data_IF_636807524830
#
_entry.id   IF_636807524830
#
_cell.length_a   1.000
_cell.length_b   1.000
_cell.length_c   1.000
_cell.angle_alpha   90.00
_cell.angle_beta   90.00
_cell.angle_gamma   90.00
#
_symmetry.space_group_name_H-M   'P 1'
#
loop_
_entity.id
_entity.type
_entity.pdbx_description
1 polymer ?
#
# COMPACT_ATOMS: atom_id res chain seq x y z
N UNK A 1 33.51 18.35 4.72
CA UNK A 1 33.00 19.33 3.93
C UNK A 1 32.81 19.26 2.02
N UNK A 2 31.41 19.17 2.00
CA UNK A 2 31.50 18.81 0.54
C UNK A 2 32.32 19.84 -0.51
N UNK A 3 32.75 18.43 -1.92
CA UNK A 3 33.34 19.03 -2.91
C UNK A 3 32.25 19.74 -4.21
N UNK A 4 33.26 20.63 -4.53
CA UNK A 4 32.39 21.63 -5.68
C UNK A 4 32.16 20.59 -6.58
N UNK A 5 31.23 20.68 -7.14
CA UNK A 5 30.52 20.03 -7.95
C UNK A 5 31.31 20.18 -9.67
N UNK A 6 31.51 19.09 -10.20
CA UNK A 6 32.13 19.52 -11.75
C UNK A 6 31.39 20.72 -12.62
N UNK A 7 30.10 20.70 -11.88
CA UNK A 7 29.58 21.81 -12.89
C UNK A 7 29.72 23.19 -12.31
N UNK A 8 29.94 23.12 -11.06
CA UNK A 8 30.28 24.44 -10.04
C UNK A 8 28.67 24.90 -9.78
N UNK A 9 27.85 24.10 -9.42
CA UNK A 9 27.06 24.63 -8.99
C UNK A 9 26.47 24.58 -7.31
N UNK A 10 26.85 23.70 -7.02
CA UNK A 10 26.82 23.08 -5.70
C UNK A 10 27.91 22.47 -4.82
N UNK A 11 27.84 22.18 -3.38
CA UNK A 11 28.91 21.45 -2.68
C UNK A 11 27.92 20.39 -2.49
N UNK A 12 28.63 18.63 -3.12
CA UNK A 12 28.41 17.40 -2.75
C UNK A 12 28.81 16.75 -2.00
N UNK A 13 28.14 15.62 -1.07
CA UNK A 13 28.62 14.52 -0.96
C UNK A 13 27.53 13.52 -1.37
N UNK A 14 28.32 12.25 -2.17
CA UNK A 14 27.42 11.39 -2.40
C UNK A 14 26.13 10.71 -1.49
N UNK A 15 25.04 10.42 -1.92
CA UNK A 15 23.71 10.10 -1.04
C UNK A 15 23.19 10.69 0.04
N UNK A 16 23.75 12.05 0.50
CA UNK A 16 23.80 12.92 1.46
C UNK A 16 22.72 14.31 0.72
N UNK A 17 21.72 13.95 0.30
CA UNK A 17 20.97 14.95 -0.36
C UNK A 17 20.84 16.10 0.22
N UNK A 18 20.41 15.91 1.61
CA UNK A 18 19.70 17.12 2.49
C UNK A 18 20.92 17.56 3.17
N UNK A 19 21.90 17.19 3.22
CA UNK A 19 23.04 18.11 3.79
C UNK A 19 23.68 18.69 2.51
N UNK A 20 23.41 17.97 1.30
CA UNK A 20 24.39 18.75 0.05
C UNK A 20 23.61 20.15 0.13
N UNK A 21 22.14 20.26 0.71
CA UNK A 21 21.52 21.44 0.25
C UNK A 21 22.17 22.37 1.37
N UNK A 22 22.26 22.10 2.52
CA UNK A 22 22.51 22.84 3.95
C UNK A 22 24.35 23.38 3.18
N UNK A 23 24.67 22.38 3.17
CA UNK A 23 26.31 22.89 3.01
C UNK A 23 26.22 24.29 1.39
N UNK A 24 25.63 23.09 0.94
CA UNK A 24 25.08 24.64 -0.82
C UNK A 24 25.37 26.05 0.25
N UNK A 25 23.82 26.03 0.79
CA UNK A 25 23.12 26.82 1.34
C UNK A 25 23.99 27.98 2.19
N UNK A 26 25.20 27.72 3.05
CA UNK A 26 26.17 28.18 3.52
C UNK A 26 26.98 28.74 2.63
N UNK A 27 27.32 28.40 1.48
CA UNK A 27 28.29 28.24 0.48
C UNK A 27 27.60 29.61 -0.41
N UNK A 28 26.03 29.90 -0.96
CA UNK A 28 25.91 30.71 -1.41
C UNK A 28 25.90 31.54 -0.31
N UNK A 29 25.13 32.00 1.14
CA UNK A 29 25.63 32.76 1.80
C UNK A 29 27.13 33.14 1.95
N UNK A 30 28.04 32.55 1.75
CA UNK A 30 29.50 32.99 2.12
C UNK A 30 29.90 33.82 0.87
N UNK A 31 29.53 33.47 -0.49
CA UNK A 31 29.53 34.34 -1.68
C UNK A 31 28.59 35.31 -1.79
N UNK A 32 27.32 35.62 -1.10
CA UNK A 32 26.90 36.71 -1.20
C UNK A 32 27.77 37.60 -0.40
N UNK A 33 28.51 37.10 1.09
CA UNK A 33 29.20 38.09 2.08
C UNK A 33 30.71 38.61 1.33
N UNK A 34 31.34 37.72 0.56
CA UNK A 34 32.43 38.21 -0.45
C UNK A 34 31.68 39.03 -1.51
N UNK A 35 30.09 39.39 -1.95
CA UNK A 35 30.15 39.98 -2.97
C UNK A 35 30.47 39.46 -4.22
N UNK A 36 30.71 38.16 -4.27
CA UNK A 36 31.24 37.24 -5.56
C UNK A 36 29.41 37.00 -6.26
N UNK A 37 28.86 37.75 -6.86
CA UNK A 37 27.51 38.07 -7.75
C UNK A 37 27.14 37.33 -8.80
N UNK A 38 28.42 36.60 -9.71
CA UNK A 38 28.77 36.39 -10.28
C UNK A 38 28.60 35.11 -10.47
N UNK A 39 29.20 34.59 -9.77
CA UNK A 39 29.53 32.79 -8.92
C UNK A 39 27.93 32.11 -8.27
N UNK A 40 26.98 32.98 -8.41
CA UNK A 40 25.82 33.11 -6.92
C UNK A 40 24.52 32.86 -8.04
N UNK A 41 24.57 32.61 -9.36
CA UNK A 41 23.26 32.64 -9.69
C UNK A 41 23.07 30.99 -10.34
N UNK A 42 23.96 30.18 -10.58
CA UNK A 42 23.96 28.80 -10.93
C UNK A 42 23.58 28.21 -9.46
N UNK A 43 24.00 28.68 -8.14
CA UNK A 43 24.21 27.74 -7.08
C UNK A 43 22.35 28.12 -6.64
N UNK A 44 22.11 29.76 -6.80
CA UNK A 44 20.81 29.55 -6.67
C UNK A 44 19.60 28.83 -7.38
N UNK A 45 19.93 28.67 -8.90
CA UNK A 45 19.35 27.37 -10.09
C UNK A 45 19.12 26.42 -9.26
N UNK A 46 20.60 25.72 -8.91
CA UNK A 46 20.61 24.37 -8.08
C UNK A 46 19.26 23.96 -6.64
N UNK A 47 19.53 25.60 -5.99
CA UNK A 47 18.88 25.33 -4.53
C UNK A 47 17.59 24.77 -5.00
N UNK A 48 17.30 25.91 -6.06
CA UNK A 48 15.68 26.02 -6.34
C UNK A 48 14.76 24.49 -7.04
N UNK A 49 16.06 23.95 -7.53
CA UNK A 49 15.02 22.26 -8.02
C UNK A 49 15.62 21.42 -6.86
N UNK A 50 16.17 21.40 -5.68
CA UNK A 50 15.94 20.53 -5.07
C UNK A 50 14.68 20.55 -4.63
N UNK A 51 13.93 20.80 -4.64
CA UNK A 51 12.34 20.58 -3.91
C UNK A 51 11.52 18.92 -4.24
N UNK A 52 12.13 18.54 -3.64
CA UNK A 52 11.97 16.69 -3.43
C UNK A 52 10.83 16.23 -2.84
N UNK A 53 11.11 16.73 -1.30
CA UNK A 53 9.41 16.24 -0.79
C UNK A 53 8.09 16.84 -0.90
N UNK A 54 7.69 16.53 -1.33
CA UNK A 54 6.25 17.06 -1.78
C UNK A 54 5.83 18.53 -2.15
N UNK A 55 7.28 18.83 -2.64
CA UNK A 55 7.35 20.41 -3.51
C UNK A 55 8.49 21.20 -2.45
N UNK A 56 8.67 20.57 -0.95
CA UNK A 56 9.20 21.44 0.34
C UNK A 56 10.29 20.52 0.10
N UNK A 57 11.68 21.22 1.06
CA UNK A 57 13.19 20.44 1.29
C UNK A 57 13.47 19.35 2.21
N UNK A 58 12.09 19.13 2.93
CA UNK A 58 11.97 17.98 3.43
C UNK A 58 12.47 17.40 4.96
N UNK A 59 13.50 18.83 5.44
CA UNK A 59 13.98 18.59 6.63
C UNK A 59 13.81 20.02 7.45
N UNK A 60 13.70 19.96 8.33
CA UNK A 60 13.34 21.33 9.09
C UNK A 60 15.15 22.36 9.53
N UNK A 61 16.46 21.75 8.67
CA UNK A 61 17.87 22.52 8.63
C UNK A 61 17.85 22.54 7.34
N UNK A 62 17.70 22.31 6.55
CA UNK A 62 17.58 22.30 5.11
C UNK A 62 16.78 22.86 4.69
N UNK A 63 15.17 22.86 5.09
CA UNK A 63 14.79 24.15 4.71
C UNK A 63 14.92 25.61 5.19
N UNK A 64 15.31 25.58 6.28
CA UNK A 64 15.69 26.60 7.54
C UNK A 64 16.72 27.73 6.32
N UNK A 65 18.22 27.05 5.74
CA UNK A 65 18.80 27.19 5.59
C UNK A 65 18.84 27.60 3.95
N UNK A 66 18.37 27.02 3.46
CA UNK A 66 17.67 27.41 1.92
C UNK A 66 16.83 28.39 1.67
N UNK A 67 16.24 28.74 2.50
CA UNK A 67 15.04 29.88 3.02
C UNK A 67 15.96 30.78 3.48
N UNK A 68 16.70 30.66 4.09
CA UNK A 68 17.51 31.91 4.51
C UNK A 68 18.40 32.49 3.61
N UNK A 69 19.27 31.62 2.76
CA UNK A 69 20.22 31.94 1.47
C UNK A 69 19.53 32.45 0.55
N UNK A 70 18.22 31.79 0.07
CA UNK A 70 17.56 32.51 -1.38
C UNK A 70 17.00 33.86 -1.08
N UNK A 71 16.36 34.18 0.31
CA UNK A 71 15.97 35.25 0.82
C UNK A 71 17.27 36.26 0.85
N UNK A 72 18.53 36.15 1.35
CA UNK A 72 19.43 36.75 1.30
C UNK A 72 19.68 37.14 0.06
N UNK A 73 20.03 36.77 -0.51
CA UNK A 73 20.10 35.96 -2.29
C UNK A 73 18.97 37.53 -2.73
N UNK A 74 17.76 37.51 -2.48
CA UNK A 74 16.78 38.18 -3.39
C UNK A 74 16.86 40.09 -2.67
N UNK A 75 17.16 39.72 -1.42
CA UNK A 75 17.76 41.06 -0.86
C UNK A 75 19.25 41.95 -1.58
N UNK A 76 20.12 40.97 -1.33
CA UNK A 76 21.44 41.88 -1.91
C UNK A 76 21.41 42.00 -3.76
N UNK A 77 21.14 40.84 -4.41
CA UNK A 77 21.02 40.95 -5.72
C UNK A 77 19.60 41.11 -6.09
N UNK A 78 18.80 42.74 -5.92
CA UNK A 78 17.42 42.76 -6.32
C UNK A 78 17.32 42.87 -8.24
N UNK A 79 16.77 41.95 -8.43
CA UNK A 79 16.30 41.89 -9.79
C UNK A 79 14.71 41.97 -10.16
N UNK A 80 14.06 43.57 -9.47
CA UNK A 80 12.98 42.82 -9.07
C UNK A 80 11.43 43.90 -10.25
N UNK A 81 12.42 44.71 -10.95
CA UNK A 81 11.58 45.57 -11.61
C UNK A 81 11.53 44.88 -13.32
N UNK A 82 11.99 43.95 -13.52
CA UNK A 82 11.69 43.35 -14.47
C UNK A 82 10.30 41.96 -15.11
N UNK A 83 9.90 41.89 -13.62
CA UNK A 83 9.03 40.15 -13.77
C UNK A 83 8.08 40.44 -14.37
N UNK A 84 7.34 40.15 -15.30
CA UNK A 84 6.26 39.58 -16.51
C UNK A 84 6.56 38.19 -16.77
N UNK A 85 6.25 37.31 -16.56
CA UNK A 85 6.12 36.21 -16.87
C UNK A 85 4.45 35.84 -16.71
N UNK A 86 4.39 35.18 -18.47
CA UNK A 86 3.13 34.60 -18.85
C UNK A 86 3.40 33.02 -19.13
N UNK A 87 2.96 32.52 -18.35
CA UNK A 87 2.57 30.82 -18.04
C UNK A 87 1.55 30.04 -18.82
N UNK A 88 1.32 29.46 -19.63
CA UNK A 88 0.44 28.69 -20.01
C UNK A 88 0.38 27.36 -19.75
N UNK A 89 -0.65 26.94 -19.40
CA UNK A 89 -0.39 25.16 -19.14
C UNK A 89 -1.60 24.61 -20.30
N UNK A 90 -1.48 23.85 -21.05
CA UNK A 90 -2.25 22.95 -22.10
C UNK A 90 -2.35 21.75 -21.12
N UNK A 91 -3.60 21.42 -21.55
CA UNK A 91 -4.24 19.96 -20.82
C UNK A 91 -4.70 19.47 -21.98
N UNK A 92 -4.74 17.98 -21.97
CA UNK A 92 -5.22 17.11 -23.04
C UNK A 92 -6.41 17.52 -23.38
N UNK A 93 -7.66 17.32 -22.04
CA UNK A 93 -9.06 16.77 -21.78
C UNK A 93 -9.39 18.55 -21.73
N UNK A 94 -8.70 19.47 -22.06
CA UNK A 94 -9.46 20.81 -21.60
C UNK A 94 -9.09 21.55 -22.94
N UNK A 95 -10.74 22.34 -23.82
CA UNK A 95 -10.54 23.05 -24.92
C UNK A 95 -9.80 24.36 -25.30
N UNK A 96 -8.94 24.85 -23.72
CA UNK A 96 -8.51 26.04 -23.90
C UNK A 96 -7.21 25.86 -22.62
N UNK A 97 -5.78 26.48 -22.81
CA UNK A 97 -4.94 26.61 -22.12
C UNK A 97 -5.02 27.47 -20.99
N UNK A 98 -4.60 27.23 -20.12
CA UNK A 98 -4.84 27.59 -18.69
C UNK A 98 -3.71 28.96 -18.29
N UNK A 99 -4.22 29.94 -18.72
CA UNK A 99 -2.78 31.44 -18.97
C UNK A 99 -3.05 31.77 -17.11
N UNK A 100 -1.94 32.29 -16.76
CA UNK A 100 -1.40 32.97 -15.76
C UNK A 100 0.05 34.24 -15.76
N UNK A 101 -0.43 35.16 -15.46
CA UNK A 101 0.30 35.91 -16.08
C UNK A 101 0.62 36.80 -14.35
N UNK A 102 2.10 36.17 -14.42
CA UNK A 102 3.27 36.68 -12.80
C UNK A 102 3.45 38.38 -13.43
N UNK A 103 3.54 38.76 -12.13
CA UNK A 103 3.90 40.31 -12.38
C UNK A 103 4.34 40.51 -10.67
N UNK A 104 5.31 41.38 -10.36
CA UNK A 104 5.24 41.86 -9.20
C UNK A 104 4.62 41.81 -8.64
N UNK A 105 3.69 42.38 -8.63
CA UNK A 105 2.49 42.65 -7.61
C UNK A 105 1.51 41.89 -7.32
N UNK A 106 1.59 40.61 -8.45
CA UNK A 106 1.37 39.05 -8.27
C UNK A 106 2.17 38.06 -7.68
N UNK A 107 3.56 38.48 -7.48
CA UNK A 107 5.23 37.49 -7.44
C UNK A 107 4.43 36.20 -5.61
N UNK A 108 3.59 37.14 -4.61
CA UNK A 108 3.38 36.78 -3.93
C UNK A 108 2.43 35.06 -3.84
N UNK A 109 1.45 35.38 -5.07
CA UNK A 109 0.42 34.83 -5.15
C UNK A 109 0.34 33.29 -5.77
N UNK A 110 0.54 32.05 -5.14
CA UNK A 110 0.73 30.34 -5.07
C UNK A 110 -0.85 30.42 -6.50
N UNK A 111 -0.45 29.91 -7.16
CA UNK A 111 -1.51 29.33 -8.38
C UNK A 111 -1.59 27.74 -8.30
N UNK A 112 -2.57 27.04 -8.00
CA UNK A 112 -2.88 25.53 -7.94
C UNK A 112 -3.82 24.84 -9.23
N UNK A 113 -3.09 24.13 -10.09
CA UNK A 113 -4.44 23.61 -10.38
C UNK A 113 -4.15 21.93 -10.24
N UNK A 114 -5.46 21.30 -10.18
CA UNK A 114 -5.62 19.80 -9.52
C UNK A 114 -6.18 18.31 -10.40
N UNK A 115 -5.34 18.05 -10.86
CA UNK A 115 -5.19 16.90 -12.55
C UNK A 115 -4.04 15.96 -12.59
N UNK A 116 -4.52 15.20 -12.46
CA UNK A 116 -3.65 13.85 -12.54
C UNK A 116 -3.65 13.12 -14.46
N UNK A 117 -3.05 14.10 -15.12
CA UNK A 117 -2.99 13.93 -16.31
C UNK A 117 -1.92 14.63 -17.00
N UNK A 118 -1.15 13.93 -18.19
CA UNK A 118 0.10 14.80 -18.87
C UNK A 118 -0.12 16.19 -19.46
N UNK A 119 0.53 16.89 -18.92
CA UNK A 119 0.21 18.71 -19.43
C UNK A 119 1.41 19.31 -20.44
N UNK A 120 1.48 20.52 -20.57
CA UNK A 120 2.70 21.10 -21.43
C UNK A 120 2.86 22.49 -20.51
N UNK A 121 4.09 22.93 -20.22
CA UNK A 121 3.77 24.43 -19.58
C UNK A 121 4.84 25.16 -20.39
N UNK A 122 3.98 26.08 -20.87
CA UNK A 122 5.36 27.49 -22.25
C UNK A 122 5.09 28.87 -20.87
N UNK A 123 6.32 28.52 -20.62
CA UNK A 123 6.41 30.29 -19.75
C UNK A 123 7.45 30.77 -20.86
N UNK A 124 6.55 32.52 -20.94
CA UNK A 124 7.06 33.63 -21.85
C UNK A 124 7.31 34.93 -21.36
N UNK A 125 8.59 35.79 -21.60
CA UNK A 125 8.63 37.20 -20.64
C UNK A 125 9.54 37.17 -20.12
N UNK A 126 9.59 37.70 -18.68
CA UNK A 126 11.17 38.09 -18.12
C UNK A 126 10.85 37.65 -16.67
N UNK A 127 12.32 37.29 -16.13
CA UNK A 127 11.87 36.99 -14.84
C UNK A 127 12.11 35.15 -14.47
N UNK A 128 12.18 35.14 -13.20
CA UNK A 128 12.67 33.49 -12.84
C UNK A 128 10.90 33.29 -12.19
N UNK A 129 10.80 31.88 -12.13
CA UNK A 129 9.92 31.25 -10.99
C UNK A 129 10.04 29.75 -11.12
N UNK A 130 9.32 29.11 -9.97
CA UNK A 130 9.35 27.96 -9.83
C UNK A 130 8.13 27.12 -10.11
N UNK A 131 8.01 25.54 -10.98
CA UNK A 131 6.95 25.09 -11.04
C UNK A 131 6.90 23.85 -10.09
N UNK A 132 6.17 23.54 -9.12
CA UNK A 132 6.21 22.26 -8.79
C UNK A 132 5.03 21.71 -9.10
N UNK A 133 5.53 20.12 -9.19
CA UNK A 133 4.35 19.30 -9.35
C UNK A 133 4.25 18.44 -8.92
N UNK A 134 3.02 18.06 -8.07
CA UNK A 134 2.78 17.06 -6.55
C UNK A 134 1.84 16.14 -7.19
N UNK A 135 2.04 14.91 -7.35
CA UNK A 135 0.84 13.79 -7.28
C UNK A 135 0.89 13.10 -5.79
N UNK A 136 -0.33 13.36 -5.49
CA UNK A 136 -0.32 12.40 -4.27
C UNK A 136 -1.72 11.50 -4.77
N UNK A 137 -1.32 10.25 -4.46
CA UNK A 137 -2.07 9.13 -4.74
C UNK A 137 -2.07 8.01 -3.72
N UNK A 138 -2.82 7.40 -3.38
CA UNK A 138 -2.49 5.68 -2.42
C UNK A 138 -1.90 4.82 -3.24
N UNK A 139 -0.44 4.90 -2.73
CA UNK A 139 0.70 3.58 -3.29
C UNK A 139 0.23 2.48 -2.61
N UNK A 140 0.15 0.86 -3.70
CA UNK A 140 0.54 0.07 -3.11
C UNK A 140 1.50 -0.39 -2.38
N UNK A 141 1.92 -1.11 -1.67
CA UNK A 141 3.21 -1.27 -1.14
C UNK A 141 3.44 -2.70 -1.59
N UNK A 142 4.80 -2.34 -2.16
CA UNK A 142 5.85 -3.64 -2.56
C UNK A 142 6.17 -4.80 -1.49
N UNK A 143 6.44 -5.60 -2.24
CA UNK A 143 5.75 -7.11 -0.59
C UNK A 143 7.68 -6.83 -0.01
N UNK A 144 8.67 -6.33 -0.54
CA UNK A 144 9.79 -6.36 -0.02
C UNK A 144 10.44 -4.94 0.00
N UNK A 145 10.25 -4.02 0.54
CA UNK A 145 10.64 -2.20 0.47
C UNK A 145 12.15 -2.50 0.99
N UNK A 146 12.94 -2.42 0.31
CA UNK A 146 14.50 -2.50 1.25
C UNK A 146 14.85 -1.36 2.44
N UNK A 147 15.00 -1.65 3.02
CA UNK A 147 15.70 -0.66 4.68
C UNK A 147 16.35 -0.04 4.53
N UNK A 148 16.71 0.82 4.10
CA UNK A 148 18.36 1.51 4.05
C UNK A 148 18.59 2.36 5.01
N UNK A 149 19.74 1.66 5.37
CA UNK A 149 20.54 2.22 6.89
C UNK A 149 20.23 1.67 8.29
N UNK A 150 18.96 1.16 7.96
CA UNK A 150 18.64 0.68 9.62
C UNK A 150 17.78 -0.62 9.26
N UNK A 151 18.07 -1.48 10.35
CA UNK A 151 17.36 -2.82 10.90
C UNK A 151 16.72 -2.62 11.39
N UNK A 152 15.28 -2.85 11.16
CA UNK A 152 13.96 -2.89 11.95
C UNK A 152 13.16 -4.24 12.87
N UNK A 153 12.99 -4.31 13.47
CA UNK A 153 12.62 -6.02 13.95
C UNK A 153 10.83 -5.00 14.59
N UNK A 154 9.72 -5.64 14.49
CA UNK A 154 8.20 -5.48 14.95
C UNK A 154 7.95 -6.57 15.21
N UNK A 155 7.70 -6.37 16.44
CA UNK A 155 6.85 -8.16 16.64
C UNK A 155 5.39 -7.32 17.84
N UNK A 156 4.30 -8.59 17.75
CA UNK A 156 3.36 -8.11 18.82
C UNK A 156 3.33 -9.47 19.70
N UNK A 157 2.97 -9.17 20.13
CA UNK A 157 2.26 -10.59 21.23
C UNK A 157 1.34 -10.45 22.00
N UNK A 158 0.56 -11.26 22.62
CA UNK A 158 -0.43 -11.31 23.80
C UNK A 158 -0.11 -10.73 24.53
N UNK A 159 -0.21 -9.86 25.40
CA UNK A 159 -0.31 -10.33 26.91
C UNK A 159 -0.48 -10.87 28.16
N UNK A 160 0.07 -11.02 29.08
CA UNK A 160 -0.01 -12.44 29.95
C UNK A 160 -1.35 -11.45 30.65
N UNK A 161 -2.43 -12.56 30.83
CA UNK A 161 -3.76 -12.51 31.64
C UNK A 161 -3.59 -11.47 32.98
N UNK A 162 -2.08 -11.38 33.76
CA UNK A 162 -2.24 -10.99 34.81
C UNK A 162 -1.90 -9.35 34.83
N UNK A 163 -1.84 -8.59 33.41
CA UNK A 163 -1.33 -7.76 32.82
C UNK A 163 -2.47 -6.68 33.01
N UNK A 164 -2.51 -5.64 33.79
CA UNK A 164 -3.35 -4.40 34.06
C UNK A 164 -3.78 -4.05 32.55
N UNK A 165 -5.45 -4.35 32.19
CA UNK A 165 -5.73 -3.98 31.31
C UNK A 165 -7.18 -2.56 32.06
N UNK A 166 -7.58 -1.30 30.93
CA UNK A 166 -8.10 -0.67 31.28
C UNK A 166 -9.27 -0.91 30.90
N UNK A 167 -10.57 -0.63 31.94
CA UNK A 167 -12.05 -1.35 32.33
C UNK A 167 -12.98 -1.13 30.86
N UNK A 168 -12.48 0.05 30.19
CA UNK A 168 -12.86 -0.01 28.44
C UNK A 168 -12.48 -0.82 27.28
N UNK A 169 -10.80 -1.66 27.75
CA UNK A 169 -10.44 -2.23 26.68
C UNK A 169 -10.83 -3.48 26.42
N UNK A 170 -10.75 -3.94 25.16
CA UNK A 170 -11.63 -5.22 24.89
C UNK A 170 -10.44 -6.45 25.27
N UNK A 171 -9.05 -5.68 24.94
CA UNK A 171 -8.00 -6.76 24.71
C UNK A 171 -6.43 -5.90 24.65
N UNK A 172 -5.64 -6.31 25.18
CA UNK A 172 -4.11 -6.32 25.79
C UNK A 172 -3.79 -7.23 24.80
N UNK A 173 -2.21 -5.77 24.28
CA UNK A 173 -1.42 -7.07 23.31
C UNK A 173 -0.04 -6.34 23.65
N UNK A 174 1.51 -6.82 23.62
CA UNK A 174 2.43 -6.12 23.73
C UNK A 174 2.87 -5.81 22.77
N UNK A 175 3.52 -4.38 22.25
CA UNK A 175 3.99 -4.13 20.87
C UNK A 175 5.48 -4.08 21.16
N UNK A 176 6.80 -4.82 20.71
CA UNK A 176 8.14 -4.89 20.77
C UNK A 176 9.04 -4.06 19.63
N UNK A 177 9.82 -3.30 19.22
CA UNK A 177 10.47 -2.14 18.65
C UNK A 177 12.01 -2.48 18.35
N UNK A 178 12.47 -3.01 17.96
CA UNK A 178 13.90 -3.08 18.28
C UNK A 178 14.51 -2.04 16.56
N UNK A 179 15.42 -1.28 16.88
CA UNK A 179 16.16 -0.52 15.59
C UNK A 179 17.95 -1.11 15.81
N UNK A 180 18.13 -0.98 14.75
CA UNK A 180 20.00 -0.57 14.80
C UNK A 180 20.31 0.17 13.49
N UNK A 181 21.06 1.15 13.59
CA UNK A 181 21.59 1.85 12.51
C UNK A 181 22.48 0.63 11.82
N UNK A 182 22.73 1.49 10.55
CA UNK A 182 23.99 0.06 9.70
C UNK A 182 24.87 0.94 9.10
N UNK A 183 24.74 1.92 9.91
CA UNK A 183 26.29 3.17 9.76
C UNK A 183 27.95 2.78 10.21
N UNK A 184 27.96 3.77 10.11
CA UNK A 184 29.73 3.38 10.76
C UNK A 184 29.84 3.59 11.73
N UNK A 185 28.61 4.88 12.13
CA UNK A 185 28.67 5.81 13.59
C UNK A 185 27.18 5.31 13.91
N UNK A 186 26.92 5.99 15.19
CA UNK A 186 25.49 5.69 15.84
C UNK A 186 24.82 6.85 14.78
N UNK A 187 23.67 6.85 14.58
CA UNK A 187 22.63 7.54 14.36
C UNK A 187 22.40 8.75 14.98
N UNK A 188 22.12 9.93 14.78
CA UNK A 188 21.95 11.27 15.62
C UNK A 188 19.91 10.91 15.54
N UNK A 189 19.64 12.06 15.67
CA UNK A 189 18.31 12.26 16.43
C UNK A 189 17.37 11.56 15.49
N UNK A 190 16.60 10.37 15.38
CA UNK A 190 15.88 9.75 14.50
C UNK A 190 14.47 9.63 15.18
N UNK A 191 13.40 9.24 14.20
CA UNK A 191 11.90 9.20 14.62
C UNK A 191 11.29 7.79 14.37
N UNK A 192 10.84 7.93 15.09
CA UNK A 192 9.71 6.48 15.09
C UNK A 192 8.48 6.81 14.48
N UNK A 193 7.95 6.62 13.71
CA UNK A 193 6.30 6.86 13.17
C UNK A 193 5.94 5.71 13.32
N UNK A 194 4.88 5.59 14.14
CA UNK A 194 4.04 4.31 14.63
C UNK A 194 2.37 4.55 14.37
N UNK A 195 1.69 4.11 13.32
CA UNK A 195 0.36 3.98 13.16
C UNK A 195 -0.17 2.59 13.48
N UNK A 196 -1.09 2.92 14.75
CA UNK A 196 -1.42 1.88 15.24
C UNK A 196 -2.66 1.25 14.57
N UNK A 197 -2.52 -0.22 14.85
CA UNK A 197 -3.75 -1.02 14.25
C UNK A 197 -5.58 -0.20 14.43
N UNK A 198 -6.20 -0.50 13.51
CA UNK A 198 -8.11 0.08 13.84
C UNK A 198 -7.93 -0.17 14.89
N UNK A 199 -8.74 0.56 15.50
CA UNK A 199 -9.06 0.01 17.28
C UNK A 199 -8.73 -0.03 18.51
N UNK A 200 -7.14 0.29 17.85
CA UNK A 200 -6.41 0.20 18.78
C UNK A 200 -5.47 1.61 19.14
N UNK A 201 -5.24 1.89 20.40
CA UNK A 201 -4.38 2.74 21.27
C UNK A 201 -3.54 2.07 22.26
N UNK A 202 -1.92 2.82 22.28
CA UNK A 202 -0.95 2.76 22.83
C UNK A 202 -1.55 2.84 24.20
N UNK A 203 -0.70 2.27 25.52
CA UNK A 203 -1.23 2.60 27.03
C UNK A 203 0.17 3.74 27.13
N UNK A 204 -0.88 5.17 27.83
CA UNK A 204 -0.03 5.88 27.97
C UNK A 204 0.97 5.99 29.18
N UNK A 205 0.95 5.07 30.27
CA UNK A 205 1.48 4.92 31.02
C UNK A 205 2.80 4.09 30.88
N UNK A 206 2.55 3.41 29.81
CA UNK A 206 4.27 3.16 29.59
C UNK A 206 4.75 3.61 28.70
N UNK A 207 4.36 4.85 28.12
CA UNK A 207 4.81 6.29 27.26
C UNK A 207 5.56 7.10 27.99
N UNK A 208 5.11 7.40 28.84
CA UNK A 208 5.30 8.36 30.08
C UNK A 208 6.33 7.38 30.33
N UNK A 209 6.25 6.63 31.18
CA UNK A 209 7.73 5.73 31.86
C UNK A 209 8.65 6.04 31.12
N UNK A 210 9.02 5.36 29.67
CA UNK A 210 9.60 5.51 28.40
C UNK A 210 10.16 7.18 28.91
N UNK A 211 8.95 8.03 28.66
CA UNK A 211 9.79 9.34 28.87
C UNK A 211 10.32 10.27 29.79
N UNK A 212 10.38 8.90 30.93
CA UNK A 212 10.78 9.84 31.72
C UNK A 212 11.93 9.22 32.59
N UNK A 213 12.57 8.40 32.38
CA UNK A 213 13.40 7.33 32.30
C UNK A 213 14.94 8.51 32.21
N UNK A 214 15.66 8.46 32.96
CA UNK A 214 16.99 9.07 32.44
C UNK A 214 18.25 8.74 31.60
N UNK A 215 18.01 7.18 31.49
CA UNK A 215 18.52 5.63 30.68
C UNK A 215 17.95 5.73 29.42
N UNK A 216 16.67 6.28 29.34
CA UNK A 216 15.98 6.39 27.97
C UNK A 216 16.33 7.14 27.19
N UNK A 217 17.18 6.67 25.80
CA UNK A 217 17.27 7.41 24.40
C UNK A 217 15.76 7.94 23.85
N UNK A 218 15.07 8.39 24.56
CA UNK A 218 13.18 8.63 23.78
C UNK A 218 13.20 10.39 24.49
N UNK A 219 13.39 11.18 23.46
CA UNK A 219 13.26 12.43 24.50
C UNK A 219 11.95 13.01 24.12
N UNK A 220 11.08 12.76 23.41
CA UNK A 220 9.70 12.93 23.47
C UNK A 220 8.55 11.92 23.07
N UNK A 221 7.40 12.12 23.14
CA UNK A 221 6.59 11.14 22.26
C UNK A 221 5.16 12.01 22.06
N UNK A 222 4.63 12.00 20.88
CA UNK A 222 3.69 12.71 20.27
C UNK A 222 2.61 11.92 20.06
N UNK A 223 0.77 11.93 20.62
CA UNK A 223 -0.16 11.46 19.85
C UNK A 223 -0.83 12.59 19.20
N UNK A 224 -0.55 12.43 17.51
CA UNK A 224 -1.57 13.17 17.24
C UNK A 224 -3.27 13.02 17.15
N UNK A 225 -3.56 13.63 17.94
CA UNK A 225 -4.93 13.51 17.59
C UNK A 225 -5.97 14.16 17.06
N UNK A 226 -5.00 14.73 15.77
CA UNK A 226 -5.05 16.07 14.82
C UNK A 226 -5.43 15.09 13.67
N UNK A 227 -6.92 14.74 13.44
CA UNK A 227 -7.36 14.80 11.95
C UNK A 227 -6.48 13.36 10.99
N UNK A 228 -5.64 12.83 11.35
CA UNK A 228 -5.23 11.20 10.78
C UNK A 228 -6.16 10.66 11.00
N UNK A 229 -6.43 10.24 9.53
CA UNK A 229 -7.33 8.76 9.25
C UNK A 229 -6.90 7.78 9.88
N UNK A 230 -5.88 7.50 10.79
CA UNK A 230 -4.81 6.71 11.71
C UNK A 230 -4.62 7.39 13.05
N UNK A 231 -4.76 6.60 14.59
CA UNK A 231 -4.25 6.86 15.65
C UNK A 231 -2.41 6.64 15.64
N UNK A 232 -1.93 7.59 15.07
CA UNK A 232 -0.40 7.70 15.01
C UNK A 232 0.25 8.33 16.03
N UNK A 233 1.27 7.68 16.95
CA UNK A 233 1.95 7.39 17.69
C UNK A 233 3.55 8.31 17.28
N UNK A 234 3.82 9.15 17.19
CA UNK A 234 5.54 9.68 17.07
C UNK A 234 6.70 9.56 18.26
N UNK A 235 7.45 9.09 18.27
CA UNK A 235 8.64 8.93 19.59
C UNK A 235 9.90 9.59 18.56
N UNK A 236 10.49 10.74 19.56
CA UNK A 236 11.94 10.97 19.17
C UNK A 236 13.07 10.08 19.66
N UNK A 237 13.97 10.15 19.12
CA UNK A 237 15.07 9.12 19.94
C UNK A 237 16.51 10.19 19.51
N UNK A 238 17.24 10.15 20.55
CA UNK A 238 18.22 11.25 20.44
C UNK A 238 19.33 10.62 19.42
N UNK A 239 19.57 9.58 20.06
CA UNK A 239 20.13 8.54 18.67
C UNK A 239 19.83 6.69 18.90
N UNK A 240 20.44 6.34 17.77
CA UNK A 240 20.12 4.81 17.40
C UNK A 240 21.54 4.55 17.29
N UNK A 241 21.95 3.31 18.14
CA UNK A 241 23.47 2.72 18.34
C UNK A 241 23.61 1.76 16.76
N UNK A 242 24.62 1.69 16.17
CA UNK A 242 25.00 0.92 15.23
C UNK A 242 25.67 -0.49 15.74
N UNK A 243 26.14 -0.16 16.91
CA UNK A 243 26.59 -1.86 17.39
C UNK A 243 25.66 -2.33 18.20
N UNK A 244 24.51 -1.88 19.11
CA UNK A 244 23.62 -2.81 19.90
C UNK A 244 21.97 -2.34 18.92
N UNK A 245 21.44 -3.21 19.16
CA UNK A 245 19.90 -2.85 19.40
C UNK A 245 19.36 -2.21 20.03
N UNK A 246 18.91 -0.70 19.93
CA UNK A 246 17.82 0.31 20.88
C UNK A 246 15.91 -0.84 20.24
N UNK A 247 15.61 -1.42 21.75
CA UNK A 247 14.58 -1.48 21.67
C UNK A 247 13.38 -0.77 22.55
N UNK A 248 12.29 -1.03 22.71
CA UNK A 248 11.12 -0.22 23.09
C UNK A 248 9.62 -1.04 23.17
N UNK A 249 9.56 -1.35 24.36
CA UNK A 249 7.94 -2.29 24.57
C UNK A 249 6.98 -1.59 25.21
N UNK A 250 6.04 -1.46 24.77
CA UNK A 250 4.91 -0.81 25.34
C UNK A 250 3.67 -1.35 25.13
N UNK A 251 2.55 -1.57 25.78
CA UNK A 251 1.00 -2.57 25.41
C UNK A 251 0.53 -1.08 24.79
N UNK A 252 -0.22 -2.02 24.32
CA UNK A 252 -1.99 -1.59 22.80
C UNK A 252 -2.71 -1.79 23.20
N UNK A 253 -3.79 -0.97 23.51
CA UNK A 253 -4.81 -1.92 23.87
C UNK A 253 -6.31 -1.60 22.97
N UNK A 254 -6.91 -2.56 23.10
CA UNK A 254 -7.92 -3.11 22.10
C UNK A 254 -9.41 -1.99 22.32
N UNK A 255 -9.90 -1.28 21.62
CA UNK A 255 -11.34 -0.50 21.97
C UNK A 255 -12.43 -1.18 21.58
N UNK A 256 -11.55 -1.32 20.07
CA UNK A 256 -13.31 -1.39 19.12
C UNK A 256 -12.50 -2.70 18.59
N UNK A 257 -13.74 -3.65 18.55
CA UNK A 257 -14.03 -4.98 17.83
C UNK A 257 -14.36 -4.73 16.53
N UNK A 258 -13.51 -4.73 15.58
CA UNK A 258 -13.88 -4.39 13.93
C UNK A 258 -13.44 -6.05 13.38
N UNK A 259 -14.48 -6.02 12.18
CA UNK A 259 -14.01 -7.47 11.67
C UNK A 259 -12.96 -7.33 10.64
N UNK A 260 -12.43 -6.21 9.97
CA UNK A 260 -10.99 -6.34 9.33
C UNK A 260 -10.10 -5.45 10.01
N UNK A 261 -9.28 -5.82 10.87
CA UNK A 261 -8.17 -5.05 11.75
C UNK A 261 -7.33 -4.57 10.23
N UNK A 262 -6.96 -3.12 10.29
CA UNK A 262 -5.74 -2.70 9.19
C UNK A 262 -4.75 -3.12 10.24
N UNK A 263 -3.52 -3.36 9.35
CA UNK A 263 -2.07 -3.53 9.85
C UNK A 263 -1.65 -2.48 10.42
N UNK A 264 -0.95 -2.31 11.55
CA UNK A 264 -0.44 -1.28 11.93
C UNK A 264 1.07 -0.98 11.24
N UNK A 265 1.90 -0.33 11.17
CA UNK A 265 3.05 -0.06 10.83
C UNK A 265 4.23 0.86 11.60
N UNK A 266 5.23 0.75 11.45
CA UNK A 266 6.69 1.57 12.28
C UNK A 266 6.81 1.95 11.31
N UNK A 267 7.64 2.98 11.31
CA UNK A 267 8.46 3.65 10.16
C UNK A 267 9.43 4.27 10.96
N UNK A 268 10.94 3.80 10.65
CA UNK A 268 12.13 4.65 11.44
C UNK A 268 13.14 5.35 9.97
N UNK A 269 13.02 6.55 10.68
CA UNK A 269 14.05 7.40 9.49
C UNK A 269 15.09 8.22 10.27
N UNK A 270 15.91 8.88 10.18
CA UNK A 270 16.94 10.00 10.16
C UNK A 270 15.85 11.49 10.32
N UNK A 271 16.51 12.40 11.28
CA UNK A 271 15.54 13.59 10.93
C UNK A 271 15.95 14.29 9.97
N UNK A 272 17.51 13.97 9.96
CA UNK A 272 18.04 15.12 9.16
C UNK A 272 18.60 14.41 7.24
N UNK A 273 18.21 13.29 7.28
CA UNK A 273 18.13 12.69 6.09
C UNK A 273 16.97 11.49 6.08
N UNK A 274 15.84 11.81 5.90
CA UNK A 274 14.45 10.70 5.86
C UNK A 274 14.67 9.68 4.17
N UNK A 275 15.72 9.70 3.52
CA UNK A 275 15.78 8.97 2.43
C UNK A 275 16.40 7.43 3.47
N UNK A 276 17.34 7.78 4.37
CA UNK A 276 17.78 6.54 5.34
C UNK A 276 16.21 6.06 6.29
N UNK A 277 16.01 5.27 5.60
CA UNK A 277 14.53 4.88 6.20
C UNK A 277 14.24 2.87 5.98
N UNK A 278 13.81 2.90 7.07
CA UNK A 278 12.81 1.25 6.96
C UNK A 278 11.68 1.08 7.57
N UNK A 279 10.46 0.56 7.04
CA UNK A 279 9.08 0.47 7.75
C UNK A 279 8.90 -1.32 7.90
N UNK A 280 8.31 -1.31 8.76
CA UNK A 280 7.80 -2.93 9.15
C UNK A 280 6.29 -2.66 9.68
N UNK A 281 5.53 -3.66 9.28
CA UNK A 281 4.23 -3.67 8.94
C UNK A 281 4.22 -5.06 10.73
N UNK A 282 3.06 -4.55 11.55
CA UNK A 282 2.61 -5.16 12.28
C UNK A 282 0.90 -5.93 12.81
N UNK A 283 0.49 -7.14 12.89
CA UNK A 283 -0.68 -7.69 12.92
C UNK A 283 -0.45 -8.73 13.83
N UNK A 284 -1.71 -9.12 14.68
CA UNK A 284 -2.24 -10.15 15.11
C UNK A 284 -1.88 -11.37 14.90
N UNK A 285 -2.20 -11.66 13.45
CA UNK A 285 -2.71 -13.21 13.07
C UNK A 285 -1.72 -13.14 11.75
N UNK A 286 -0.79 -12.40 11.48
CA UNK A 286 0.36 -12.19 10.60
C UNK A 286 1.60 -12.39 10.48
N UNK A 287 2.80 -12.86 10.45
CA UNK A 287 4.25 -12.51 10.67
C UNK A 287 4.57 -11.05 10.19
N UNK A 288 4.70 -11.18 9.05
CA UNK A 288 4.83 -9.55 8.23
C UNK A 288 3.84 -8.50 8.44
N UNK A 289 2.77 -8.89 8.86
CA UNK A 289 2.04 -7.71 9.20
C UNK A 289 1.08 -7.22 7.86
N UNK A 290 1.41 -7.97 6.55
CA UNK A 290 0.70 -7.45 5.39
C UNK A 290 -0.37 -7.95 5.51
N UNK A 291 -1.22 -7.27 4.24
CA UNK A 291 -2.57 -7.80 3.76
C UNK A 291 -2.05 -8.79 3.17
N UNK A 292 -3.28 -10.35 3.03
CA UNK A 292 -3.50 -11.65 2.33
C UNK A 292 -3.10 -10.90 0.62
N UNK A 293 -2.66 -11.10 0.37
CA UNK A 293 -2.54 -11.00 -1.66
C UNK A 293 -2.14 -12.28 -2.17
N UNK A 294 -3.40 -12.22 -2.94
CA UNK A 294 -2.47 -12.83 -4.24
C UNK A 294 -1.85 -12.42 -5.86
N UNK A 295 -0.78 -12.66 -5.83
CA UNK A 295 0.28 -12.14 -6.48
C UNK A 295 0.69 -13.10 -7.48
N UNK A 296 0.49 -12.51 -9.01
CA UNK A 296 1.13 -13.27 -9.92
C UNK A 296 1.89 -12.54 -10.91
N UNK A 297 3.51 -12.93 -11.09
CA UNK A 297 3.98 -11.70 -11.23
C UNK A 297 3.51 -10.52 -10.51
N UNK A 298 3.37 -9.01 -11.36
CA UNK A 298 3.18 -7.49 -11.04
C UNK A 298 1.62 -7.58 -11.06
N UNK A 299 0.74 -8.40 -10.56
CA UNK A 299 -0.81 -8.12 -10.85
C UNK A 299 -1.04 -8.79 -9.10
N UNK A 300 -1.35 -8.12 -8.59
CA UNK A 300 -1.95 -8.48 -7.01
C UNK A 300 -3.05 -8.27 -6.92
N UNK A 301 -4.16 -9.25 -6.70
CA UNK A 301 -5.49 -8.62 -6.07
C UNK A 301 -5.21 -9.29 -4.46
N UNK A 302 -6.34 -8.53 -4.06
CA UNK A 302 -7.10 -8.31 -2.57
C UNK A 302 -7.34 -10.13 -2.12
N UNK A 303 -7.05 -10.89 -1.60
CA UNK A 303 -7.38 -12.35 -1.08
C UNK A 303 -7.45 -12.47 0.58
N UNK A 304 -8.71 -12.28 0.83
CA UNK A 304 -8.66 -12.11 2.37
C UNK A 304 -10.04 -13.02 2.73
N UNK A 305 -10.91 -13.37 1.40
CA UNK A 305 -12.14 -14.63 1.81
C UNK A 305 -12.07 -15.90 0.52
N UNK A 306 -12.03 -16.64 1.00
CA UNK A 306 -12.77 -17.77 1.03
C UNK A 306 -13.57 -18.60 1.07
N UNK A 307 -14.64 -18.56 0.00
CA UNK A 307 -16.42 -18.72 0.00
C UNK A 307 -16.40 -20.12 -0.14
N UNK A 308 -16.65 -20.85 0.85
CA UNK A 308 -16.99 -22.49 0.09
C UNK A 308 -18.63 -21.87 0.73
N UNK A 309 -19.63 -22.51 -0.14
CA UNK A 309 -20.88 -23.00 0.51
C UNK A 309 -20.32 -24.65 1.15
N UNK A 310 -21.04 -23.99 2.88
CA UNK A 310 -20.28 -25.49 3.28
C UNK A 310 -21.46 -26.83 3.08
N UNK A 311 -20.85 -27.57 3.21
CA UNK A 311 -20.72 -29.01 3.30
C UNK A 311 -22.08 -29.30 4.52
N UNK A 312 -22.54 -28.41 5.18
CA UNK A 312 -23.81 -28.32 6.22
C UNK A 312 -24.79 -27.06 5.92
N UNK A 313 -24.81 -26.74 4.81
CA UNK A 313 -26.26 -26.05 4.26
C UNK A 313 -26.64 -27.32 3.56
N UNK A 314 -27.98 -27.67 3.47
CA UNK A 314 -28.70 -28.34 2.90
C UNK A 314 -29.25 -27.45 1.50
N UNK A 315 -28.32 -27.35 0.39
CA UNK A 315 -28.58 -26.87 -0.36
C UNK A 315 -29.94 -27.19 -1.82
N UNK A 316 -30.88 -26.77 -1.44
CA UNK A 316 -31.71 -27.02 -2.78
C UNK A 316 -31.18 -26.66 -4.21
N UNK A 317 -31.94 -28.08 -5.02
CA UNK A 317 -32.06 -27.71 -6.39
C UNK A 317 -32.17 -26.28 -7.32
N UNK A 318 -33.07 -25.50 -6.05
CA UNK A 318 -33.58 -24.07 -6.72
C UNK A 318 -32.72 -23.55 -6.13
N UNK A 319 -32.29 -23.47 -5.10
CA UNK A 319 -31.12 -22.57 -4.55
C UNK A 319 -29.95 -22.56 -5.74
N UNK A 320 -29.79 -23.80 -6.28
CA UNK A 320 -28.52 -24.00 -7.21
C UNK A 320 -28.40 -23.15 -8.54
N UNK A 321 -29.85 -23.21 -9.16
CA UNK A 321 -30.40 -22.88 -10.50
C UNK A 321 -30.21 -20.97 -10.31
N UNK A 322 -30.85 -20.44 -9.09
CA UNK A 322 -31.04 -19.00 -8.87
C UNK A 322 -29.47 -18.05 -8.60
N UNK A 323 -28.63 -19.25 -7.89
CA UNK A 323 -27.42 -19.01 -7.71
C UNK A 323 -26.44 -18.48 -9.14
N UNK A 324 -26.72 -20.07 -9.57
CA UNK A 324 -25.56 -20.38 -10.74
C UNK A 324 -26.34 -19.39 -11.95
N UNK A 325 -27.46 -18.83 -11.90
CA UNK A 325 -28.31 -17.62 -13.07
C UNK A 325 -28.11 -15.89 -12.44
N UNK A 326 -27.28 -15.55 -11.04
CA UNK A 326 -27.22 -14.42 -10.64
C UNK A 326 -26.80 -13.41 -12.04
N UNK A 327 -26.81 -12.35 -12.35
CA UNK A 327 -26.37 -11.56 -12.77
C UNK A 327 -24.60 -11.55 -12.43
N UNK A 328 -23.83 -11.62 -13.70
CA UNK A 328 -22.70 -11.64 -12.90
C UNK A 328 -21.44 -13.12 -13.53
N UNK A 329 -22.51 -14.42 -13.02
CA UNK A 329 -21.60 -15.96 -13.01
C UNK A 329 -21.59 -15.82 -14.83
N UNK A 330 -20.24 -15.71 -14.97
CA UNK A 330 -19.35 -15.90 -16.36
C UNK A 330 -19.85 -17.89 -16.84
N UNK A 331 -19.19 -18.31 -16.10
CA UNK A 331 -19.02 -20.43 -15.97
C UNK A 331 -19.43 -20.66 -15.13
N UNK A 332 -19.92 -21.63 -15.37
CA UNK A 332 -20.63 -23.53 -14.75
C UNK A 332 -19.87 -24.64 -15.54
N UNK A 333 -19.23 -25.35 -14.53
CA UNK A 333 -18.19 -26.76 -15.05
C UNK A 333 -18.47 -27.40 -14.23
N UNK A 334 -18.56 -28.72 -14.99
CA UNK A 334 -18.38 -30.34 -14.01
C UNK A 334 -16.69 -29.95 -14.74
N UNK A 335 -15.88 -30.59 -13.24
CA UNK A 335 -14.73 -30.18 -13.17
C UNK A 335 -13.87 -31.33 -12.39
N UNK A 336 -12.54 -31.93 -12.87
CA UNK A 336 -12.62 -33.60 -12.10
C UNK A 336 -10.77 -32.87 -11.60
N UNK A 337 -10.37 -33.02 -10.54
CA UNK A 337 -9.01 -32.68 -10.24
C UNK A 337 -7.92 -33.52 -10.49
N UNK A 338 -6.87 -32.81 -11.21
CA UNK A 338 -6.08 -34.02 -11.92
C UNK A 338 -4.64 -34.24 -10.44
N UNK A 339 -3.96 -32.87 -10.11
CA UNK A 339 -3.54 -32.58 -9.00
C UNK A 339 -3.27 -31.56 -8.74
N UNK A 340 -2.88 -31.23 -7.48
CA UNK A 340 -2.24 -30.19 -6.77
C UNK A 340 -0.96 -29.71 -7.05
N UNK A 341 -0.70 -28.34 -6.68
CA UNK A 341 0.75 -28.16 -6.49
C UNK A 341 0.67 -26.91 -5.47
N UNK A 342 1.37 -27.24 -4.54
CA UNK A 342 1.16 -26.69 -3.40
C UNK A 342 2.59 -26.02 -3.27
N UNK A 343 1.79 -24.22 -3.28
CA UNK A 343 3.28 -23.64 -2.66
C UNK A 343 3.27 -22.63 -1.10
N UNK A 344 3.94 -21.62 -0.84
CA UNK A 344 4.30 -20.62 -0.02
C UNK A 344 3.18 -20.11 0.24
N UNK A 345 2.79 -19.76 -0.84
CA UNK A 345 1.55 -17.99 -1.09
C UNK A 345 0.31 -18.70 -1.43
N UNK A 346 0.22 -19.63 -2.85
CA UNK A 346 -0.79 -19.71 -3.24
C UNK A 346 -0.64 -21.40 -3.87
N UNK A 347 -1.96 -21.87 -3.76
CA UNK A 347 -1.92 -23.46 -4.31
C UNK A 347 -2.78 -23.19 -5.53
N UNK A 348 -1.80 -23.84 -6.77
CA UNK A 348 -2.70 -24.56 -8.22
C UNK A 348 -3.27 -25.60 -7.83
N UNK A 349 -4.42 -25.59 -8.38
CA UNK A 349 -4.94 -27.08 -8.96
C UNK A 349 -4.93 -27.09 -10.55
N UNK A 350 -4.81 -28.04 -10.87
CA UNK A 350 -4.59 -28.42 -12.33
C UNK A 350 -5.88 -29.30 -12.50
N UNK A 351 -7.51 -29.11 -13.15
CA UNK A 351 -8.26 -29.12 -13.06
C UNK A 351 -8.62 -29.46 -14.55
N UNK A 352 -9.62 -30.80 -14.86
CA UNK A 352 -9.63 -31.28 -16.28
C UNK A 352 -11.66 -30.69 -16.09
N UNK A 353 -11.79 -29.39 -17.29
CA UNK A 353 -13.05 -29.38 -17.61
C UNK A 353 -13.62 -30.72 -18.07
N UNK A 354 -14.36 -31.83 -17.66
CA UNK A 354 -15.28 -33.10 -18.00
C UNK A 354 -16.54 -32.34 -18.69
N UNK A 355 -17.40 -31.50 -18.31
CA UNK A 355 -18.08 -30.72 -19.03
C UNK A 355 -18.69 -29.26 -18.85
N UNK A 356 -18.99 -28.79 -19.93
CA UNK A 356 -19.23 -27.31 -19.65
C UNK A 356 -21.07 -27.30 -19.94
N UNK A 357 -21.34 -26.85 -18.71
CA UNK A 357 -22.47 -26.45 -18.49
C UNK A 357 -23.48 -25.16 -18.73
N UNK A 358 -22.53 -24.01 -18.71
CA UNK A 358 -22.66 -22.71 -18.96
C UNK A 358 -21.26 -22.25 -19.71
N UNK A 359 -21.07 -21.80 -20.85
CA UNK A 359 -20.23 -21.40 -21.26
C UNK A 359 -20.09 -19.93 -20.93
N UNK A 360 -18.66 -19.36 -20.47
CA UNK A 360 -18.34 -17.88 -19.80
C UNK A 360 -17.41 -17.49 -21.31
N UNK A 361 -16.32 -16.37 -20.27
CA UNK A 361 -15.72 -15.89 -20.93
C UNK A 361 -14.58 -16.28 -21.94
N UNK A 362 -14.21 -17.19 -20.65
CA UNK A 362 -13.23 -18.32 -21.52
C UNK A 362 -13.68 -19.65 -22.82
N UNK A 363 -12.82 -19.25 -24.02
CA UNK A 363 -13.54 -20.44 -25.42
C UNK A 363 -12.69 -21.96 -24.85
N UNK A 364 -13.35 -22.46 -23.32
CA UNK A 364 -12.91 -23.66 -23.14
C UNK A 364 -13.22 -24.88 -23.76
N UNK A 365 -12.33 -26.06 -23.82
CA UNK A 365 -13.18 -27.45 -24.60
C UNK A 365 -13.08 -28.33 -23.71
N UNK A 366 -14.08 -29.05 -23.42
CA UNK A 366 -14.46 -30.44 -22.95
C UNK A 366 -12.86 -31.32 -22.95
N UNK A 367 -12.05 -31.82 -21.72
CA UNK A 367 -11.12 -32.62 -22.14
C UNK A 367 -9.96 -31.34 -21.71
N UNK A 368 -9.83 -30.09 -22.05
CA UNK A 368 -8.75 -29.46 -21.49
C UNK A 368 -8.73 -28.91 -20.35
N UNK A 369 -7.32 -29.11 -19.69
CA UNK A 369 -6.94 -28.60 -18.96
C UNK A 369 -6.54 -27.03 -18.16
N UNK A 370 -7.59 -26.35 -17.04
CA UNK A 370 -7.06 -25.28 -16.50
C UNK A 370 -7.05 -25.22 -14.99
N UNK A 371 -5.89 -24.18 -14.85
CA UNK A 371 -5.38 -24.10 -13.47
C UNK A 371 -6.05 -23.22 -12.63
N UNK A 372 -6.97 -23.58 -11.84
CA UNK A 372 -7.39 -22.64 -10.59
C UNK A 372 -6.51 -22.39 -9.71
N UNK A 373 -6.34 -21.57 -8.85
CA UNK A 373 -5.60 -20.73 -8.24
C UNK A 373 -6.17 -19.93 -6.83
N UNK A 374 -5.89 -21.07 -5.55
CA UNK A 374 -6.37 -20.50 -4.62
C UNK A 374 -5.26 -19.84 -3.17
N UNK A 375 -5.23 -19.03 -2.07
CA UNK A 375 -4.54 -18.54 -1.21
C UNK A 375 -4.28 -19.85 -0.33
N UNK A 376 -3.30 -20.28 0.12
CA UNK A 376 -2.72 -20.88 0.89
C UNK A 376 -4.12 -20.95 2.31
N UNK A 377 -4.17 -19.99 2.94
CA UNK A 377 -5.35 -20.25 3.87
C UNK A 377 -6.96 -21.06 3.25
N UNK A 378 -6.95 -20.75 2.00
CA UNK A 378 -8.06 -21.34 1.63
C UNK A 378 -7.92 -23.13 1.66
N UNK A 379 -6.63 -23.39 2.06
CA UNK A 379 -6.43 -25.22 1.77
C UNK A 379 -7.42 -25.99 2.70
N UNK A 380 -7.76 -25.91 4.00
CA UNK A 380 -8.15 -26.10 4.68
C UNK A 380 -9.33 -26.15 4.66
N UNK A 381 -10.40 -25.14 4.35
CA UNK A 381 -11.35 -25.26 3.82
C UNK A 381 -11.92 -25.55 2.69
N UNK A 382 -10.90 -25.66 1.53
CA UNK A 382 -11.43 -26.21 -0.20
C UNK A 382 -11.38 -27.79 0.01
N UNK A 383 -10.39 -28.15 0.73
CA UNK A 383 -10.12 -29.64 1.12
C UNK A 383 -10.49 -30.56 -0.04
N UNK A 384 -9.99 -30.01 -1.20
CA UNK A 384 -10.34 -30.84 -2.73
C UNK A 384 -9.10 -32.06 -2.81
N UNK A 385 -9.77 -32.80 -4.03
CA UNK A 385 -9.07 -34.21 -3.54
C UNK A 385 -8.65 -34.90 -4.81
N UNK A 386 -7.27 -35.37 -5.15
CA UNK A 386 -7.16 -35.53 -6.58
C UNK A 386 -7.78 -36.78 -6.90
N UNK A 387 -8.32 -36.67 -8.45
CA UNK A 387 -9.07 -37.84 -8.68
C UNK A 387 -10.62 -37.41 -8.62
N UNK A 388 -11.43 -36.12 -7.99
CA UNK A 388 -12.37 -36.27 -7.49
C UNK A 388 -13.05 -35.22 -8.34
N UNK A 389 -14.36 -34.83 -8.37
CA UNK A 389 -15.19 -34.44 -9.55
C UNK A 389 -16.19 -32.96 -8.26
N UNK A 390 -15.56 -32.37 -9.27
CA UNK A 390 -16.30 -30.85 -8.09
C UNK A 390 -17.52 -30.02 -9.78
N UNK A 391 -18.74 -29.46 -8.98
CA UNK A 391 -19.31 -28.51 -9.83
C UNK A 391 -18.52 -27.06 -9.32
N UNK A 392 -18.38 -26.02 -10.48
CA UNK A 392 -17.77 -24.67 -9.87
C UNK A 392 -18.40 -24.21 -10.48
N UNK A 393 -18.66 -22.73 -10.24
CA UNK A 393 -18.75 -21.49 -11.56
C UNK A 393 -18.69 -20.30 -10.54
N UNK A 394 -18.06 -19.14 -11.45
CA UNK A 394 -17.59 -17.90 -11.01
C UNK A 394 -17.70 -16.78 -11.84
N UNK A 395 -17.46 -15.50 -11.11
CA UNK A 395 -17.39 -14.94 -12.37
C UNK A 395 -16.26 -14.07 -13.40
N UNK A 396 -16.48 -13.28 -14.55
CA UNK A 396 -15.40 -13.13 -15.39
C UNK A 396 -14.05 -12.24 -14.58
N UNK A 397 -14.30 -11.47 -13.56
CA UNK A 397 -13.29 -10.82 -13.16
C UNK A 397 -12.28 -12.10 -12.41
N UNK A 398 -12.70 -13.01 -11.92
CA UNK A 398 -11.60 -14.18 -11.60
C UNK A 398 -10.66 -14.88 -12.69
N UNK A 399 -11.11 -14.33 -13.90
CA UNK A 399 -10.46 -15.25 -14.91
C UNK A 399 -9.00 -14.28 -15.05
N UNK A 400 -7.94 -15.09 -15.20
CA UNK A 400 -6.32 -14.50 -15.38
C UNK A 400 -5.89 -14.55 -16.33
N UNK A 401 -4.82 -14.03 -16.89
CA UNK A 401 -4.07 -14.17 -18.13
C UNK A 401 -4.80 -13.67 -19.17
N UNK A 402 -3.95 -14.20 -20.53
CA UNK A 402 -4.43 -13.81 -21.94
C UNK A 402 -4.70 -15.00 -22.36
N UNK A 403 -5.40 -15.55 -23.40
CA UNK A 403 -5.95 -16.52 -24.40
C UNK A 403 -4.69 -16.94 -24.83
N UNK A 404 -4.04 -18.15 -24.68
CA UNK A 404 -4.57 -19.28 -24.41
C UNK A 404 -4.97 -20.03 -23.01
N UNK A 405 -3.54 -19.34 -22.02
CA UNK A 405 -3.59 -19.23 -20.73
C UNK A 405 -4.17 -19.04 -19.65
N UNK A 406 -5.92 -19.50 -19.54
CA UNK A 406 -6.47 -18.24 -18.73
C UNK A 406 -6.31 -18.99 -17.56
N UNK A 407 -6.13 -18.38 -16.23
CA UNK A 407 -6.36 -19.51 -15.24
C UNK A 407 -7.56 -18.46 -14.50
N UNK A 408 -8.37 -19.79 -13.18
CA UNK A 408 -8.89 -19.53 -12.55
C UNK A 408 -8.85 -19.27 -10.99
N UNK A 409 -9.05 -17.90 -10.32
CA UNK A 409 -9.16 -17.28 -9.28
C UNK A 409 -10.07 -17.77 -8.28
N UNK A 410 -10.19 -18.73 -7.25
CA UNK A 410 -11.02 -19.19 -5.99
C UNK A 410 -11.17 -18.17 -5.59
N UNK A 411 -12.44 -17.24 -5.34
CA UNK A 411 -12.82 -16.25 -4.00
C UNK A 411 -13.60 -16.28 -3.57
N UNK A 412 -14.62 -15.58 -3.02
CA UNK A 412 -15.19 -15.14 -2.34
C UNK A 412 -17.03 -15.36 -3.42
N UNK A 413 -17.01 -15.28 -4.56
CA UNK A 413 -17.26 -15.42 -5.31
C UNK A 413 -17.53 -16.88 -6.33
N UNK A 414 -16.19 -17.49 -5.86
CA UNK A 414 -16.58 -18.96 -6.72
C UNK A 414 -17.28 -19.98 -5.91
N UNK A 415 -18.56 -20.84 -6.72
CA UNK A 415 -18.83 -21.45 -5.99
C UNK A 415 -18.06 -22.81 -6.36
N UNK A 416 -18.08 -23.85 -5.04
CA UNK A 416 -17.01 -25.19 -5.13
C UNK A 416 -18.34 -26.17 -4.53
N UNK A 417 -18.80 -27.11 -5.21
CA UNK A 417 -18.81 -28.00 -4.69
C UNK A 417 -18.48 -29.89 -4.87
N UNK A 418 -18.52 -30.78 -4.40
CA UNK A 418 -18.28 -31.94 -4.42
C UNK A 418 -19.14 -32.71 -5.34
N UNK A 419 -18.57 -33.31 -6.36
CA UNK A 419 -19.59 -34.22 -7.13
C UNK A 419 -19.30 -35.30 -6.81
N UNK A 420 -20.00 -36.20 -5.98
CA UNK A 420 -20.03 -37.85 -5.58
C UNK A 420 -19.99 -38.61 -6.64
N UNK A 421 -18.62 -39.30 -6.91
CA UNK A 421 -18.28 -40.72 -8.08
C UNK A 421 -19.88 -41.63 -8.27
N UNK A 422 -19.80 -42.00 -9.05
CA UNK A 422 -21.48 -42.83 -9.27
C UNK A 422 -21.12 -44.03 -8.45
N UNK A 423 -19.87 -44.46 -8.10
CA UNK A 423 -20.53 -45.30 -7.00
C UNK A 423 -20.87 -45.01 -5.52
N UNK A 424 -19.73 -43.84 -5.06
CA UNK A 424 -21.05 -43.05 -3.71
C UNK A 424 -22.61 -42.60 -3.94
N UNK A 425 -22.75 -41.96 -4.77
CA UNK A 425 -24.51 -42.32 -5.40
C UNK A 425 -25.36 -43.26 -5.17
N UNK A 426 -24.61 -44.69 -4.67
CA UNK A 426 -25.51 -45.76 -4.34
C UNK A 426 -26.19 -45.57 -2.93
N UNK A 427 -25.06 -44.77 -2.39
CA UNK A 427 -25.33 -44.71 -0.67
C UNK A 427 -26.44 -43.56 -0.52
N UNK A 428 -27.30 -43.85 0.42
CA UNK A 428 -28.23 -43.39 1.14
C UNK A 428 -28.64 -41.66 1.08
N UNK A 429 -27.19 -41.45 1.74
CA UNK A 429 -26.81 -40.43 2.35
C UNK A 429 -26.35 -39.83 1.33
N UNK A 430 -26.09 -39.60 0.11
CA UNK A 430 -25.73 -39.09 -1.32
C UNK A 430 -26.70 -39.54 -2.69
N UNK A 431 -27.74 -39.52 -2.45
CA UNK A 431 -28.50 -40.89 -3.50
C UNK A 431 -29.20 -39.08 -4.08
N UNK A 432 -29.86 -38.22 -2.74
CA UNK A 432 -30.24 -36.67 -2.89
C UNK A 432 -29.43 -35.52 -4.06
N UNK A 433 -28.18 -36.19 -3.63
CA UNK A 433 -27.35 -35.32 -4.16
C UNK A 433 -26.89 -34.84 -5.30
N UNK A 434 -26.44 -36.24 -5.97
CA UNK A 434 -26.48 -36.95 -6.84
C UNK A 434 -27.97 -36.24 -8.03
N UNK A 435 -28.96 -36.63 -7.56
CA UNK A 435 -30.26 -36.64 -8.53
C UNK A 435 -30.28 -34.88 -8.63
N UNK A 436 -29.78 -34.37 -7.36
CA UNK A 436 -30.19 -32.51 -7.67
C UNK A 436 -29.34 -32.11 -8.54
N UNK A 437 -27.70 -32.42 -8.35
CA UNK A 437 -26.74 -32.19 -9.08
C UNK A 437 -27.05 -32.78 -10.88
N UNK A 438 -27.60 -33.35 -10.80
CA UNK A 438 -28.23 -34.12 -12.63
C UNK A 438 -28.97 -33.50 -12.74
N UNK A 439 -30.32 -32.89 -12.22
CA UNK A 439 -31.19 -32.19 -12.61
C UNK A 439 -30.92 -30.85 -12.88
N UNK A 440 -30.25 -30.40 -11.94
CA UNK A 440 -29.57 -29.29 -12.43
C UNK A 440 -28.59 -28.65 -13.59
N UNK A 441 -27.90 -29.59 -13.95
CA UNK A 441 -27.49 -30.21 -15.21
C UNK A 441 -28.05 -29.48 -16.45
N UNK A 442 -28.96 -30.46 -16.41
CA UNK A 442 -29.77 -31.11 -17.25
C UNK A 442 -30.76 -29.32 -17.55
N UNK A 443 -31.46 -29.08 -16.56
CA UNK A 443 -32.26 -27.88 -16.73
C UNK A 443 -31.13 -26.79 -17.20
N UNK A 444 -30.01 -26.35 -16.79
CA UNK A 444 -29.25 -25.48 -17.38
C UNK A 444 -28.84 -25.54 -18.79
N UNK A 445 -28.60 -26.82 -19.18
CA UNK A 445 -27.98 -27.33 -20.19
C UNK A 445 -29.29 -27.34 -21.50
N UNK A 446 -30.73 -27.17 -21.17
CA UNK A 446 -31.69 -27.15 -21.89
C UNK A 446 -32.39 -26.21 -21.79
N UNK A 447 -32.60 -25.16 -20.68
CA UNK A 447 -33.40 -23.86 -20.44
C UNK A 447 -32.75 -22.89 -20.80
N UNK A 448 -31.32 -23.00 -19.95
CA UNK A 448 -30.17 -22.38 -19.62
C UNK A 448 -31.26 -20.94 -18.10
N UNK A 449 -30.61 -19.81 -18.64
CA UNK A 449 -31.04 -18.87 -17.16
C UNK A 449 -32.19 -18.16 -17.59
N UNK A 450 -33.19 -17.90 -16.68
CA UNK A 450 -34.30 -17.53 -17.23
C UNK A 450 -34.22 -16.04 -17.04
N UNK A 451 -34.20 -14.91 -18.10
CA UNK A 451 -34.26 -13.53 -17.97
C UNK A 451 -35.23 -12.80 -17.18
N UNK A 452 -34.50 -12.91 -16.11
CA UNK A 452 -34.90 -11.85 -15.17
C UNK A 452 -34.55 -10.26 -15.65
N UNK A 453 -35.50 -9.02 -15.95
CA UNK A 453 -35.12 -7.83 -15.62
C UNK A 453 -33.94 -7.43 -14.33
N UNK A 454 -32.83 -6.96 -14.63
CA UNK A 454 -32.27 -6.15 -13.77
C UNK A 454 -33.14 -5.59 -12.86
N UNK A 455 -32.70 -5.61 -11.27
CA UNK A 455 -33.18 -4.77 -10.21
C UNK A 455 -33.03 -3.20 -10.81
N UNK A 456 -33.55 -2.29 -10.97
CA UNK A 456 -33.56 -1.18 -10.92
C UNK A 456 -32.91 -0.44 -9.92
N UNK A 457 -31.83 0.25 -9.82
CA UNK A 457 -31.39 0.90 -8.58
C UNK A 457 -32.24 1.67 -8.08
N UNK A 458 -32.44 1.44 -6.45
CA UNK A 458 -33.28 2.61 -5.34
C UNK A 458 -32.88 3.71 -6.02
N UNK A 459 -34.30 4.44 -6.32
CA UNK A 459 -34.12 6.26 -6.34
C UNK A 459 -33.71 6.95 -5.42
#
# INVERSE_FOLDING_TARGET
MGVLSADKRSWEEPDKRLYNMEATSYALLALLVLKDFDSVHPVVSWLNEQRYYGGGYGSTQATFMVFQALAQYQKDVPDHEDLNLVVSIDLPRHSSAIKHTILWESASLQRSTKKNENFVVTAQGKGQGTLSVVTTYYAKLKAKQTCKKFDLRVTLRQAPEDVKRPQDALNTMILDICTRYLGDEDATMSILDISMMTGFSPDTGDLDMLSTLIDTYISKYELNKAFSQKNTLIIYLDKISHEHENCLIFKVHQYFNVGLIQPGSVKVYSYYNPDENCIQFYHPDKEDGLQSKLCHRDMCHCGEYCFMHQVNKKVSLDDRLDKACEPGVDYVYKIRLLKKELSNDFDDYIMVIEQIIKSGSDEVQAGQERRFISHIKCREALRLQEGKHYLMWGISTDLWGEKPNIKYIIRKDTWVELWPEAGECQDEENEKQCQDLANFTENMVVFGCPNRPSPKPPQ
#
